data_IF_716944645819
#
_entry.id   IF_716944645819
#
_cell.length_a   1.000
_cell.length_b   1.000
_cell.length_c   1.000
_cell.angle_alpha   90.00
_cell.angle_beta   90.00
_cell.angle_gamma   90.00
#
_symmetry.space_group_name_H-M   'P 1'
#
loop_
_entity.id
_entity.type
_entity.pdbx_description
1 polymer ?
#
# COMPACT_ATOMS: atom_id res chain seq x y z
N UNK A 1 -6.55 7.09 1.14
CA UNK A 1 -7.43 6.04 0.59
C UNK A 1 -7.55 6.06 -0.90
N UNK A 2 -8.44 7.12 -1.44
CA UNK A 2 -8.88 7.65 -2.77
C UNK A 2 -7.87 7.88 -3.76
N UNK A 3 -6.20 8.55 -3.28
CA UNK A 3 -5.12 8.46 -4.09
C UNK A 3 -4.70 6.62 -4.64
N UNK A 4 -5.04 6.01 -4.15
CA UNK A 4 -4.83 4.86 -4.12
C UNK A 4 -6.08 4.30 -5.59
N UNK A 5 -7.09 4.21 -5.23
CA UNK A 5 -7.93 3.97 -6.20
C UNK A 5 -7.87 4.78 -7.48
N UNK A 6 -7.52 6.23 -7.50
CA UNK A 6 -7.23 6.99 -8.74
C UNK A 6 -5.95 6.53 -9.21
N UNK A 7 -4.99 6.53 -8.04
CA UNK A 7 -3.38 5.31 -8.65
C UNK A 7 -4.00 4.42 -9.78
N UNK A 8 -4.79 3.48 -9.15
CA UNK A 8 -5.24 2.23 -10.20
C UNK A 8 -5.91 2.52 -11.29
N UNK A 9 -7.11 3.29 -11.18
CA UNK A 9 -8.19 3.92 -12.22
C UNK A 9 -7.02 4.41 -13.28
N UNK A 10 -6.21 4.81 -13.40
CA UNK A 10 -4.67 5.54 -14.32
C UNK A 10 -3.96 4.37 -14.63
N UNK A 11 -3.53 3.42 -14.02
CA UNK A 11 -2.68 2.46 -14.25
C UNK A 11 -3.19 0.97 -14.57
N UNK A 12 -4.35 0.65 -14.14
CA UNK A 12 -4.72 -0.87 -14.33
C UNK A 12 -4.32 -1.21 -15.56
N UNK A 13 -4.62 -0.73 -16.87
CA UNK A 13 -4.26 -0.76 -18.27
C UNK A 13 -2.76 -1.41 -18.40
N UNK A 14 -2.03 -1.15 -18.03
CA UNK A 14 -0.68 -1.73 -18.02
C UNK A 14 -0.31 -2.69 -16.61
N UNK A 15 -1.06 -3.05 -16.17
CA UNK A 15 -0.83 -4.11 -14.87
C UNK A 15 -1.59 -5.45 -15.55
N UNK A 16 -3.17 -5.15 -15.59
CA UNK A 16 -4.20 -6.14 -16.48
C UNK A 16 -5.50 -5.26 -16.59
N UNK A 17 -5.55 -5.62 -17.83
CA UNK A 17 -7.03 -5.18 -18.21
C UNK A 17 -8.23 -5.60 -17.62
N UNK A 18 -8.08 -6.01 -17.00
CA UNK A 18 -9.26 -7.21 -16.84
C UNK A 18 -9.80 -6.80 -15.27
N UNK A 19 -8.67 -6.18 -14.75
CA UNK A 19 -9.19 -5.40 -13.54
C UNK A 19 -10.25 -4.78 -13.12
N UNK A 20 -10.36 -3.95 -14.55
CA UNK A 20 -11.92 -3.31 -14.90
C UNK A 20 -11.95 -2.24 -13.37
N UNK A 21 -11.29 -1.59 -12.70
CA UNK A 21 -11.87 -1.44 -11.43
C UNK A 21 -12.78 -0.26 -11.81
N UNK A 22 -13.11 0.23 -12.61
CA UNK A 22 -14.31 1.31 -13.17
C UNK A 22 -15.98 0.30 -12.61
N UNK A 23 -15.37 -0.96 -12.65
CA UNK A 23 -16.90 -1.95 -12.65
C UNK A 23 -16.62 -3.02 -11.73
N UNK A 24 -16.46 -2.63 -10.85
CA UNK A 24 -15.90 -3.43 -8.97
C UNK A 24 -16.13 -2.32 -7.96
N UNK A 25 -16.92 -2.27 -7.36
CA UNK A 25 -16.95 -2.00 -5.87
C UNK A 25 -15.73 -2.89 -4.73
N UNK A 26 -14.87 -1.78 -4.18
CA UNK A 26 -13.89 -2.14 -3.43
C UNK A 26 -14.55 -1.83 -1.79
N UNK A 27 -14.20 -2.68 -0.89
CA UNK A 27 -14.58 -2.32 0.29
C UNK A 27 -12.98 -2.40 1.21
N UNK A 28 -12.74 -1.82 1.95
CA UNK A 28 -11.25 -1.58 2.37
C UNK A 28 -11.68 -1.44 3.82
N UNK A 29 -11.00 -2.35 4.61
CA UNK A 29 -10.87 -1.98 6.11
C UNK A 29 -9.71 -2.01 6.71
N UNK A 30 -9.47 -1.24 7.68
CA UNK A 30 -8.23 -0.26 8.29
C UNK A 30 -8.37 -0.62 9.53
N UNK A 31 -6.94 -1.29 10.46
CA UNK A 31 -7.39 -1.46 11.66
C UNK A 31 -6.58 -1.21 12.24
N UNK A 32 -6.11 0.03 13.29
CA UNK A 32 -4.83 0.54 13.99
C UNK A 32 -4.60 -0.85 15.45
N UNK A 33 -3.97 -1.29 15.15
CA UNK A 33 -3.10 -2.30 16.51
C UNK A 33 -2.71 -2.07 17.66
N UNK A 34 -2.29 -1.15 17.45
CA UNK A 34 -1.52 0.30 18.19
C UNK A 34 -1.79 0.28 19.29
N UNK A 35 -3.43 0.78 19.54
CA UNK A 35 -4.48 1.69 19.69
C UNK A 35 -3.94 3.39 19.68
N UNK A 36 -3.15 3.72 18.60
CA UNK A 36 -2.76 5.19 18.58
C UNK A 36 -3.30 5.71 17.82
N UNK A 37 -3.41 7.00 17.17
CA UNK A 37 -3.88 7.73 16.11
C UNK A 37 -3.71 6.77 15.25
N UNK A 38 -4.58 6.80 13.81
CA UNK A 38 -4.64 6.03 12.93
C UNK A 38 -3.73 6.88 11.51
N UNK A 39 -2.90 6.40 11.04
CA UNK A 39 -1.88 6.97 10.30
C UNK A 39 -3.11 6.91 8.64
N UNK A 40 -2.36 8.69 8.71
CA UNK A 40 -3.01 8.93 6.94
C UNK A 40 -2.16 8.51 5.67
N UNK A 41 -1.23 8.05 6.15
CA UNK A 41 -0.33 7.21 5.26
C UNK A 41 -0.43 5.71 4.94
N UNK A 42 -1.71 5.73 3.72
CA UNK A 42 -2.22 4.40 3.32
C UNK A 42 -2.71 4.17 2.24
N UNK A 43 -2.24 5.23 0.68
CA UNK A 43 -2.50 4.71 -0.32
C UNK A 43 -1.70 3.91 -0.92
N UNK A 44 -0.70 3.48 -0.36
CA UNK A 44 0.68 2.57 -0.68
C UNK A 44 -0.31 1.15 -0.89
N UNK A 45 -0.14 0.92 0.78
CA UNK A 45 -0.87 -0.45 0.38
C UNK A 45 -2.23 -0.68 0.27
N UNK A 46 -2.79 0.38 0.44
CA UNK A 46 -3.95 0.26 -0.34
C UNK A 46 -4.30 -0.20 -1.95
N UNK A 47 -3.46 0.93 -2.27
CA UNK A 47 -3.36 0.04 -3.58
C UNK A 47 -2.74 -1.23 -3.80
N UNK A 48 -1.97 -1.73 -2.99
CA UNK A 48 -1.54 -2.89 -3.11
C UNK A 48 -2.35 -3.78 -2.61
N UNK A 49 -3.55 -3.72 -1.92
CA UNK A 49 -4.62 -4.55 -1.56
C UNK A 49 -5.72 -4.79 -2.67
N UNK A 50 -5.19 -3.88 -3.42
CA UNK A 50 -6.66 -3.67 -4.26
C UNK A 50 -6.47 -3.90 -5.54
N UNK A 51 -5.18 -3.92 -5.94
CA UNK A 51 -4.68 -4.79 -6.96
C UNK A 51 -4.07 -6.34 -7.03
N UNK A 52 -3.99 -6.76 -5.32
CA UNK A 52 -3.95 -8.22 -5.28
C UNK A 52 -5.59 -9.05 -4.80
N UNK A 53 -6.59 -8.26 -5.03
CA UNK A 53 -7.75 -8.48 -4.92
C UNK A 53 -8.59 -8.53 -6.46
N UNK A 54 -7.94 -7.59 -7.07
CA UNK A 54 -8.63 -7.06 -8.23
C UNK A 54 -7.86 -8.22 -9.44
N UNK A 55 -6.38 -9.02 -8.93
CA UNK A 55 -6.14 -9.57 -10.19
C UNK A 55 -5.67 -11.32 -9.43
N UNK A 56 -6.51 -10.75 -7.81
CA UNK A 56 -6.81 -12.69 -7.52
C UNK A 56 -5.43 -13.37 -7.22
N UNK A 57 -4.44 -12.42 -6.68
CA UNK A 57 -3.24 -12.88 -6.09
C UNK A 57 -2.69 -12.84 -4.84
N UNK A 58 -2.32 -13.41 -4.01
CA UNK A 58 -2.35 -13.20 -2.63
C UNK A 58 -0.88 -12.61 -2.96
N UNK A 59 -0.50 -11.79 -1.92
CA UNK A 59 0.62 -10.95 -1.21
C UNK A 59 1.61 -11.73 -1.00
N UNK A 60 2.75 -11.87 -0.85
CA UNK A 60 4.06 -12.27 0.20
C UNK A 60 3.78 -13.04 1.05
N UNK A 61 4.29 -13.62 1.88
CA UNK A 61 3.84 -13.91 3.84
C UNK A 61 5.24 -12.93 3.90
N UNK A 62 4.91 -12.77 5.45
CA UNK A 62 5.84 -11.91 6.27
C UNK A 62 5.90 -10.25 5.38
N UNK A 63 5.16 -9.55 4.96
CA UNK A 63 5.25 -8.65 4.09
C UNK A 63 5.35 -7.84 4.46
N UNK A 64 5.48 -6.48 4.36
CA UNK A 64 4.95 -4.85 5.52
C UNK A 64 5.38 -3.97 4.37
N UNK A 65 4.58 -2.71 4.24
CA UNK A 65 4.75 -1.69 3.10
C UNK A 65 4.55 -0.63 3.98
N UNK A 66 6.09 0.42 3.80
CA UNK A 66 6.31 1.71 4.59
C UNK A 66 6.05 2.51 3.15
N UNK A 67 5.51 3.62 3.59
CA UNK A 67 5.35 5.08 2.91
C UNK A 67 4.39 5.21 2.34
N UNK A 68 4.63 5.89 1.43
CA UNK A 68 3.04 6.61 0.33
C UNK A 68 3.39 6.77 -0.57
N UNK A 69 2.23 6.63 -1.39
CA UNK A 69 2.36 7.44 -2.43
C UNK A 69 1.34 8.27 -3.21
N UNK A 70 1.67 9.00 -4.43
CA UNK A 70 1.25 10.16 -4.90
C UNK A 70 -0.05 9.37 -5.91
N UNK A 71 -1.07 10.51 -6.64
CA UNK A 71 -1.91 9.50 -7.97
C UNK A 71 -1.00 9.66 -8.77
N UNK A 72 0.01 10.42 -9.42
CA UNK A 72 0.92 10.11 -10.48
C UNK A 72 1.91 8.58 -10.10
N UNK A 73 1.55 8.05 -9.11
CA UNK A 73 2.50 6.71 -8.69
C UNK A 73 3.81 7.46 -8.29
N UNK A 74 4.79 8.69 -7.74
CA UNK A 74 5.89 9.36 -7.44
C UNK A 74 5.19 8.49 -5.76
N UNK A 75 6.56 8.03 -5.18
CA UNK A 75 6.77 7.67 -3.52
C UNK A 75 7.14 8.71 -2.55
N UNK A 76 6.48 9.25 -1.79
CA UNK A 76 6.89 10.25 -0.58
C UNK A 76 7.96 10.01 -0.10
N UNK A 77 8.73 10.76 0.84
CA UNK A 77 9.69 10.69 1.63
C UNK A 77 9.23 10.26 2.66
N UNK A 78 10.27 9.09 3.41
CA UNK A 78 9.73 8.73 4.73
C UNK A 78 10.37 9.40 6.14
N UNK A 79 9.59 9.30 6.82
CA UNK A 79 10.38 9.80 7.99
C UNK A 79 10.13 8.98 9.20
N UNK A 80 10.92 9.20 10.30
CA UNK A 80 11.12 8.48 11.43
C UNK A 80 11.70 6.38 10.76
N UNK A 81 12.29 6.00 9.87
CA UNK A 81 12.69 5.12 8.83
C UNK A 81 12.93 4.52 9.80
N UNK A 82 13.83 4.68 10.69
CA UNK A 82 14.70 3.54 12.07
C UNK A 82 13.80 3.02 13.08
N UNK A 83 12.75 3.73 13.31
CA UNK A 83 11.51 3.51 14.43
C UNK A 83 10.77 2.41 13.22
N UNK A 84 9.86 3.16 12.35
CA UNK A 84 9.22 2.33 11.20
C UNK A 84 9.91 0.98 11.06
N UNK A 85 11.35 0.84 10.76
CA UNK A 85 11.83 -0.21 10.44
C UNK A 85 11.90 -1.54 11.65
N UNK A 86 12.37 -0.83 12.62
CA UNK A 86 12.23 -1.49 14.12
C UNK A 86 10.29 -2.31 14.05
N UNK A 87 9.45 -1.84 14.49
CA UNK A 87 8.45 -1.84 14.54
C UNK A 87 8.01 -3.12 13.53
N UNK A 88 8.35 -2.91 11.89
CA UNK A 88 8.28 -3.68 10.97
C UNK A 88 8.95 -5.08 11.54
N UNK A 89 9.56 -5.43 11.96
CA UNK A 89 10.84 -6.29 12.15
C UNK A 89 10.26 -6.72 13.48
N UNK A 90 10.07 -5.95 14.73
CA UNK A 90 9.26 -6.77 15.99
C UNK A 90 7.99 -7.63 15.77
N UNK A 91 7.13 -6.97 14.10
CA UNK A 91 6.04 -7.52 14.13
C UNK A 91 6.32 -8.44 13.26
N UNK A 92 7.50 -9.43 12.86
CA UNK A 92 8.09 -10.09 12.41
C UNK A 92 7.76 -10.10 10.74
N UNK A 93 8.45 -9.17 10.07
CA UNK A 93 7.86 -8.66 8.43
C UNK A 93 9.79 -8.94 8.27
N UNK A 94 9.91 -9.93 7.14
CA UNK A 94 10.73 -10.23 6.40
C UNK A 94 11.02 -9.99 5.00
N UNK A 95 9.79 -9.26 4.38
CA UNK A 95 9.85 -8.49 3.26
C UNK A 95 8.81 -7.07 3.22
N UNK A 96 10.16 -6.26 2.93
CA UNK A 96 9.65 -4.68 3.59
C UNK A 96 9.96 -4.19 2.24
N UNK A 97 8.20 -3.30 1.49
CA UNK A 97 8.35 -2.29 0.49
C UNK A 97 8.87 -0.99 0.76
N UNK A 98 9.96 -0.49 0.35
CA UNK A 98 10.17 1.06 0.48
C UNK A 98 10.36 1.87 -0.61
N UNK A 99 9.93 2.97 -0.73
CA UNK A 99 9.74 4.04 -1.64
C UNK A 99 11.63 4.41 -1.46
N UNK A 100 12.06 4.69 -3.14
CA UNK A 100 13.35 4.59 -3.24
C UNK A 100 14.05 5.94 -3.28
N UNK A 101 12.86 6.61 -2.97
CA UNK A 101 13.30 7.79 -1.98
C UNK A 101 14.16 8.16 -0.35
N UNK A 102 14.01 6.82 -0.27
CA UNK A 102 14.09 6.99 1.12
C UNK A 102 15.50 6.78 1.33
N UNK A 103 16.62 6.74 0.57
CA UNK A 103 17.82 6.88 0.92
C UNK A 103 18.87 7.93 0.29
#
# INVERSE_FOLDING_TARGET
MDTAMRLLQSSYGSIDQRLAPMHRDFVIHVANLNGTEMTGRLALSSYIALVSIGTARPTIDSFAVLGEVTISGAAAKLDDLADQLQIASDSGAKNILLPVSAT
#
